data_IF_043102925270
#
_entry.id   IF_043102925270
#
_cell.length_a   1.000
_cell.length_b   1.000
_cell.length_c   1.000
_cell.angle_alpha   90.00
_cell.angle_beta   90.00
_cell.angle_gamma   90.00
#
_symmetry.space_group_name_H-M   'P 1'
#
loop_
_entity.id
_entity.type
_entity.pdbx_description
1 polymer ?
#
# COMPACT_ATOMS: atom_id res chain seq x y z
N UNK A 1 -21.01 -2.13 38.22
CA UNK A 1 -19.60 -1.32 36.98
C UNK A 1 -18.83 -1.86 37.10
N UNK A 2 -18.75 -2.32 35.82
CA UNK A 2 -17.49 -2.23 35.08
C UNK A 2 -18.01 -2.12 33.15
N UNK A 3 -18.27 -0.63 32.69
CA UNK A 3 -18.90 -0.44 31.65
C UNK A 3 -17.45 -0.63 30.73
N UNK A 4 -16.94 -0.97 29.16
CA UNK A 4 -16.43 -0.50 28.13
C UNK A 4 -15.54 -2.08 28.02
N UNK A 5 -16.11 -2.34 27.05
CA UNK A 5 -15.10 -3.18 25.96
C UNK A 5 -16.50 -2.82 24.83
N UNK A 6 -16.11 -1.75 24.45
CA UNK A 6 -16.77 -1.17 22.98
C UNK A 6 -16.38 -0.04 22.24
N UNK A 7 -14.97 -0.24 22.06
CA UNK A 7 -14.02 0.53 21.14
C UNK A 7 -12.87 -0.65 20.67
N UNK A 8 -12.85 -0.16 19.13
CA UNK A 8 -12.17 -1.31 18.45
C UNK A 8 -12.45 -2.06 17.31
N UNK A 9 -14.14 -2.32 17.42
CA UNK A 9 -14.69 -2.76 15.84
C UNK A 9 -14.45 -1.27 14.69
N UNK A 10 -13.44 -0.99 13.76
CA UNK A 10 -13.43 -0.17 12.48
C UNK A 10 -12.10 0.35 12.72
N UNK A 11 -11.60 0.54 13.22
CA UNK A 11 -10.12 1.10 13.41
C UNK A 11 -9.32 1.05 12.37
N UNK A 12 -8.95 1.97 11.08
CA UNK A 12 -7.56 1.76 10.23
C UNK A 12 -6.50 1.18 11.18
N UNK A 13 -5.91 0.07 10.86
CA UNK A 13 -4.62 0.25 11.96
C UNK A 13 -3.57 0.29 12.00
N UNK A 14 -3.22 1.31 11.13
CA UNK A 14 -2.16 1.81 10.98
C UNK A 14 -1.10 2.90 12.18
N UNK A 15 0.03 1.90 12.39
CA UNK A 15 0.86 2.82 13.57
C UNK A 15 1.65 4.12 13.47
N UNK A 16 1.93 4.31 11.72
CA UNK A 16 1.98 4.92 11.11
C UNK A 16 1.40 6.70 10.74
N UNK A 17 0.14 6.72 11.10
CA UNK A 17 -1.02 6.98 11.14
C UNK A 17 -0.86 8.16 12.94
N UNK A 18 -0.80 9.87 12.94
CA UNK A 18 -1.23 9.87 13.82
C UNK A 18 -2.80 9.49 14.32
N UNK A 19 -3.39 9.30 15.41
CA UNK A 19 -4.25 8.58 15.93
C UNK A 19 -5.53 9.14 15.60
N UNK A 20 -5.78 10.84 15.52
CA UNK A 20 -7.14 11.64 15.04
C UNK A 20 -6.95 11.30 13.59
N UNK A 21 -6.18 11.09 12.53
CA UNK A 21 -6.32 10.53 10.99
C UNK A 21 -6.91 9.30 10.87
N UNK A 22 -6.12 8.26 11.62
CA UNK A 22 -7.10 6.76 11.75
C UNK A 22 -8.47 7.02 12.07
N UNK A 23 -9.35 7.71 12.72
CA UNK A 23 -10.63 7.82 12.85
C UNK A 23 -11.48 8.74 11.61
N UNK A 24 -10.40 9.94 11.67
CA UNK A 24 -10.97 10.51 10.40
C UNK A 24 -11.17 9.72 8.68
N UNK A 25 -10.21 8.51 8.79
CA UNK A 25 -10.44 7.75 7.61
C UNK A 25 -11.42 6.17 7.57
N UNK A 26 -11.55 6.09 8.88
CA UNK A 26 -13.18 5.44 9.20
C UNK A 26 -13.85 5.97 8.72
N UNK A 27 -14.49 7.35 9.35
CA UNK A 27 -15.36 8.59 9.37
C UNK A 27 -15.59 8.48 8.04
N UNK A 28 -14.44 8.71 7.40
CA UNK A 28 -14.44 9.03 5.63
C UNK A 28 -15.23 8.02 4.85
N UNK A 29 -14.58 6.76 5.04
CA UNK A 29 -15.12 5.22 4.43
C UNK A 29 -16.69 5.34 4.99
N UNK A 30 -17.01 4.96 5.85
CA UNK A 30 -18.27 5.20 6.28
C UNK A 30 -19.66 6.05 5.20
N UNK A 31 -18.60 7.32 5.29
CA UNK A 31 -19.90 8.66 4.41
C UNK A 31 -19.34 8.66 3.34
N UNK A 32 -18.50 7.66 2.48
CA UNK A 32 -18.18 7.53 0.72
C UNK A 32 -19.59 6.27 0.59
N UNK A 33 -19.00 5.01 1.86
CA UNK A 33 -20.09 4.16 1.23
C UNK A 33 -21.87 4.68 1.45
N UNK A 34 -22.11 5.17 2.17
CA UNK A 34 -23.35 5.98 2.86
C UNK A 34 -23.68 6.48 0.86
N UNK A 35 -22.99 7.51 0.61
CA UNK A 35 -23.39 8.42 -0.18
C UNK A 35 -23.18 8.39 -1.34
N UNK A 36 -22.25 6.55 -1.82
CA UNK A 36 -22.53 6.10 -2.87
C UNK A 36 -23.80 4.75 -3.02
N UNK A 37 -24.26 4.31 -1.72
CA UNK A 37 -25.44 3.36 -1.42
C UNK A 37 -26.72 4.48 -1.43
N UNK A 38 -26.61 6.01 -1.47
CA UNK A 38 -27.52 6.50 -1.91
C UNK A 38 -27.62 7.40 -3.09
N UNK A 39 -26.63 6.91 -4.12
CA UNK A 39 -26.91 7.42 -5.46
C UNK A 39 -26.33 8.79 -5.16
N UNK A 40 -25.91 9.80 -3.94
CA UNK A 40 -24.77 10.84 -4.10
C UNK A 40 -23.57 10.92 -3.69
N UNK A 41 -22.76 10.36 -4.68
CA UNK A 41 -21.21 10.67 -4.69
C UNK A 41 -20.85 12.40 -4.92
N UNK A 42 -19.80 12.60 -4.31
CA UNK A 42 -19.29 13.82 -3.96
C UNK A 42 -17.89 13.67 -4.72
N UNK A 43 -17.66 14.59 -5.85
CA UNK A 43 -16.13 14.97 -6.75
C UNK A 43 -15.26 14.45 -5.58
N UNK A 44 -15.20 15.03 -4.60
CA UNK A 44 -13.54 15.15 -3.43
C UNK A 44 -13.56 13.82 -2.44
N UNK A 45 -14.74 12.95 -3.08
CA UNK A 45 -14.27 11.56 -2.34
C UNK A 45 -13.92 10.76 -2.90
N UNK A 46 -13.16 11.26 -4.71
CA UNK A 46 -12.88 10.83 -5.35
C UNK A 46 -11.31 10.49 -5.08
N UNK A 47 -10.51 12.32 -4.60
CA UNK A 47 -9.31 11.88 -4.43
C UNK A 47 -8.74 11.33 -2.89
N UNK A 48 -9.67 11.38 -1.97
CA UNK A 48 -9.80 10.59 -0.46
C UNK A 48 -9.72 9.15 -1.19
N UNK A 49 -11.02 9.03 -1.76
CA UNK A 49 -11.15 7.24 -1.87
C UNK A 49 -9.60 6.55 -2.52
N UNK A 50 -9.33 7.47 -3.76
CA UNK A 50 -8.20 6.97 -4.34
C UNK A 50 -6.51 6.71 -3.53
N UNK A 51 -6.68 7.10 -2.31
CA UNK A 51 -5.78 7.16 -1.19
C UNK A 51 -5.98 6.43 -0.49
N UNK A 52 -7.66 5.99 0.21
CA UNK A 52 -7.49 4.81 0.70
C UNK A 52 -7.45 3.37 0.23
N UNK A 53 -7.61 3.43 -0.81
CA UNK A 53 -7.38 2.51 -1.32
C UNK A 53 -6.21 1.81 -1.56
N UNK A 54 -5.04 2.43 -1.66
CA UNK A 54 -3.81 2.34 -1.67
C UNK A 54 -3.33 1.94 0.23
N UNK A 55 -4.28 2.67 0.71
CA UNK A 55 -3.97 1.94 2.24
C UNK A 55 -4.55 0.40 2.57
N UNK A 56 -5.96 0.17 1.75
CA UNK A 56 -6.52 -1.03 1.96
C UNK A 56 -5.92 -2.39 0.92
N UNK A 57 -4.91 -2.14 0.14
CA UNK A 57 -4.14 -2.64 -0.45
C UNK A 57 -3.04 -2.88 0.39
N UNK A 58 -2.51 -2.35 0.70
CA UNK A 58 -1.33 -2.32 1.66
C UNK A 58 -1.87 -3.19 2.81
N UNK A 59 -2.71 -3.61 3.77
CA UNK A 59 -3.09 -3.85 4.52
C UNK A 59 -3.33 -5.51 4.18
N UNK A 60 -4.55 -5.59 2.74
CA UNK A 60 -4.50 -6.52 2.66
C UNK A 60 -3.36 -7.44 1.87
N UNK A 61 -2.28 -7.03 1.20
CA UNK A 61 -1.48 -7.75 1.04
C UNK A 61 -0.75 -8.18 2.47
N UNK A 62 -0.26 -7.09 3.37
CA UNK A 62 0.38 -7.48 4.37
C UNK A 62 -0.60 -8.89 5.24
N UNK A 63 -2.00 -8.93 5.09
CA UNK A 63 -2.53 -9.90 5.61
C UNK A 63 -2.70 -11.10 4.37
N UNK A 64 -2.69 -11.48 3.14
CA UNK A 64 -2.33 -12.15 2.25
C UNK A 64 -0.76 -13.08 3.30
N UNK A 65 0.46 -11.96 3.37
CA UNK A 65 0.85 -12.70 4.06
C UNK A 65 1.25 -13.03 5.37
N UNK A 66 0.51 -13.16 6.09
CA UNK A 66 0.16 -13.36 7.20
C UNK A 66 0.83 -12.49 8.54
N UNK A 67 1.11 -11.25 8.11
CA UNK A 67 1.69 -10.33 8.56
C UNK A 67 0.57 -9.04 9.35
N UNK A 68 0.68 -9.59 10.10
CA UNK A 68 -0.82 -8.31 11.04
C UNK A 68 -0.28 -6.87 10.97
N UNK A 69 -0.66 -5.84 10.59
CA UNK A 69 0.04 -4.47 10.15
C UNK A 69 0.10 -3.75 11.43
N UNK A 70 -0.62 -4.14 12.22
CA UNK A 70 -0.44 -3.86 13.89
C UNK A 70 0.97 -4.22 14.72
N UNK A 71 1.32 -5.47 14.04
CA UNK A 71 2.71 -6.18 14.46
C UNK A 71 3.82 -5.73 14.13
N UNK A 72 3.57 -5.69 12.67
CA UNK A 72 5.05 -5.55 11.53
C UNK A 72 5.58 -4.28 11.26
N UNK A 73 5.06 -3.41 11.55
CA UNK A 73 4.96 -1.78 11.28
C UNK A 73 5.56 -0.91 12.35
N UNK A 74 6.49 -1.34 13.09
CA UNK A 74 7.44 -1.06 14.02
C UNK A 74 8.81 -0.55 13.43
N UNK A 75 9.46 0.44 13.61
CA UNK A 75 10.47 0.99 13.24
C UNK A 75 11.87 0.06 12.58
N UNK A 76 11.99 -1.07 13.60
CA UNK A 76 12.58 -1.96 13.80
C UNK A 76 12.24 -3.20 13.34
N UNK A 77 11.34 -2.87 12.68
CA UNK A 77 10.62 -4.87 12.20
C UNK A 77 11.60 -4.87 10.78
N UNK A 78 11.86 -6.38 11.56
CA UNK A 78 12.06 -7.40 10.53
C UNK A 78 11.88 -8.22 9.38
N UNK A 79 11.46 -8.14 8.06
CA UNK A 79 10.26 -9.50 7.68
C UNK A 79 11.00 -10.69 8.04
N UNK A 80 9.90 -11.25 8.47
CA UNK A 80 10.22 -12.33 8.77
C UNK A 80 10.54 -13.62 7.02
N UNK A 81 10.89 -13.22 6.31
CA UNK A 81 11.02 -13.68 5.11
C UNK A 81 12.75 -14.12 5.45
N UNK A 82 13.63 -13.46 5.68
CA UNK A 82 14.58 -13.78 6.10
C UNK A 82 15.35 -13.82 7.45
N UNK A 83 14.26 -14.50 8.31
CA UNK A 83 14.47 -14.43 9.66
C UNK A 83 14.72 -16.48 9.45
N UNK A 84 15.31 -16.86 10.51
CA UNK A 84 15.79 -18.05 11.19
C UNK A 84 14.59 -19.38 11.03
N UNK A 85 13.46 -18.72 11.22
CA UNK A 85 12.26 -19.64 11.41
C UNK A 85 11.14 -18.61 10.66
N UNK A 86 11.35 -19.07 9.19
CA UNK A 86 9.94 -18.47 8.09
C UNK A 86 8.62 -19.71 8.67
N UNK A 87 7.96 -19.07 9.41
CA UNK A 87 7.05 -19.29 9.92
C UNK A 87 6.04 -20.44 8.88
N UNK A 88 6.19 -21.24 8.42
CA UNK A 88 5.59 -21.93 7.63
C UNK A 88 3.71 -21.15 7.46
N UNK A 89 4.01 -20.04 6.66
CA UNK A 89 2.12 -19.50 6.25
C UNK A 89 1.53 -20.79 6.19
N UNK A 90 0.40 -20.92 6.56
CA UNK A 90 -0.49 -22.03 6.36
C UNK A 90 -1.69 -21.26 5.47
N UNK A 91 -1.11 -20.68 4.85
CA UNK A 91 -1.94 -19.65 3.89
C UNK A 91 -1.23 -20.08 2.52
N UNK A 92 -2.16 -19.89 1.71
CA UNK A 92 -1.93 -19.95 -0.03
C UNK A 92 -1.53 -18.86 -0.20
N UNK A 93 -0.28 -18.15 -0.46
CA UNK A 93 0.00 -16.82 -0.86
C UNK A 93 0.01 -16.49 -1.99
N UNK A 94 -0.13 -15.47 -2.41
CA UNK A 94 -0.58 -14.91 -4.23
C UNK A 94 0.63 -15.16 -4.91
N UNK A 95 0.58 -15.52 -6.25
CA UNK A 95 1.86 -15.33 -6.83
C UNK A 95 2.54 -14.38 -7.00
N UNK A 96 1.92 -13.25 -6.67
CA UNK A 96 2.84 -11.98 -7.04
C UNK A 96 3.24 -11.63 -5.87
N UNK A 97 3.28 -12.28 -4.61
CA UNK A 97 3.56 -12.04 -3.35
C UNK A 97 4.85 -13.16 -2.83
N UNK A 98 4.67 -13.85 -3.04
CA UNK A 98 5.57 -14.80 -3.15
C UNK A 98 7.36 -14.21 -2.99
N UNK A 99 7.46 -14.38 -2.08
CA UNK A 99 9.32 -13.76 -1.77
C UNK A 99 10.01 -14.50 -2.77
N UNK A 100 11.16 -13.35 -3.13
CA UNK A 100 12.18 -13.76 -4.13
C UNK A 100 13.26 -14.06 -3.04
N UNK A 101 14.81 -14.69 -3.74
CA UNK A 101 15.59 -14.95 -3.34
C UNK A 101 15.82 -13.66 -2.58
N UNK A 102 16.19 -12.58 -2.99
CA UNK A 102 16.69 -11.22 -2.08
C UNK A 102 15.92 -11.03 -0.75
N UNK A 103 14.41 -11.20 -1.39
CA UNK A 103 14.26 -11.03 0.46
C UNK A 103 13.99 -12.00 1.20
N UNK A 104 14.32 -13.40 0.67
CA UNK A 104 15.10 -14.35 1.67
C UNK A 104 16.48 -14.44 2.50
N UNK A 105 17.68 -13.52 1.67
CA UNK A 105 18.84 -13.71 1.88
C UNK A 105 19.05 -11.86 2.79
N UNK A 106 18.39 -11.09 2.24
CA UNK A 106 18.98 -9.77 3.20
C UNK A 106 17.65 -9.11 4.12
N UNK A 107 18.52 -8.96 5.24
CA UNK A 107 17.66 -8.16 5.89
C UNK A 107 16.77 -7.11 5.64
N UNK A 108 15.70 -6.74 5.54
CA UNK A 108 14.72 -5.49 5.55
C UNK A 108 13.77 -5.33 6.12
N UNK A 109 13.07 -4.66 6.30
CA UNK A 109 11.83 -4.25 7.29
C UNK A 109 10.35 -4.44 5.79
N UNK A 110 9.77 -5.46 6.80
CA UNK A 110 8.45 -5.99 6.16
C UNK A 110 7.64 -5.07 5.52
N UNK A 111 7.62 -3.92 5.13
CA UNK A 111 6.65 -3.11 4.87
C UNK A 111 7.51 -3.07 2.93
N UNK A 112 8.29 -3.10 2.93
CA UNK A 112 8.55 -3.54 1.26
C UNK A 112 8.15 -4.62 0.54
N UNK A 113 7.23 -6.05 1.60
CA UNK A 113 6.85 -7.04 1.31
C UNK A 113 5.45 -7.06 0.58
N UNK A 114 4.82 -5.74 0.81
CA UNK A 114 3.34 -5.77 0.01
C UNK A 114 3.28 -5.37 -1.43
N UNK A 115 3.99 -4.87 -2.00
CA UNK A 115 4.57 -4.29 -3.33
C UNK A 115 4.25 -5.79 -4.14
N UNK A 116 3.50 -6.11 -5.31
CA UNK A 116 2.97 -7.07 -5.72
C UNK A 116 4.31 -7.53 -7.02
N UNK A 117 5.31 -6.55 -7.09
CA UNK A 117 6.63 -6.55 -8.26
C UNK A 117 7.49 -7.09 -7.63
N UNK A 118 8.33 -8.02 -7.46
CA UNK A 118 8.82 -8.76 -7.19
C UNK A 118 10.61 -7.81 -7.44
N UNK A 119 10.65 -7.63 -8.04
CA UNK A 119 11.47 -6.83 -8.95
C UNK A 119 11.47 -5.30 -8.49
N UNK A 120 10.71 -5.27 -7.85
CA UNK A 120 10.45 -3.43 -7.48
C UNK A 120 10.69 -3.58 -5.83
N UNK A 121 10.34 -4.40 -4.98
CA UNK A 121 10.67 -5.29 -3.85
C UNK A 121 12.27 -5.17 -3.96
N UNK A 122 13.06 -6.35 -4.29
CA UNK A 122 14.11 -6.32 -4.71
C UNK A 122 15.62 -5.13 -4.96
N UNK A 123 14.63 -4.53 -5.92
CA UNK A 123 15.56 -3.05 -6.00
C UNK A 123 15.59 -1.90 -4.69
N UNK A 124 14.22 -2.41 -4.08
CA UNK A 124 14.41 -0.95 -2.89
C UNK A 124 15.10 -1.80 -1.47
N UNK A 125 15.16 -3.44 -1.29
CA UNK A 125 15.77 -3.92 -0.51
C UNK A 125 17.37 -4.10 -0.60
N UNK A 126 18.05 -3.91 -1.89
CA UNK A 126 19.18 -3.33 -2.24
C UNK A 126 19.36 -2.02 -2.20
N UNK A 127 18.75 -1.16 -2.19
CA UNK A 127 19.05 0.56 -2.16
C UNK A 127 19.37 0.52 -0.70
N UNK A 128 18.82 -0.17 0.18
CA UNK A 128 18.72 -0.01 1.55
C UNK A 128 18.75 1.52 2.43
N UNK A 129 19.84 1.73 3.02
CA UNK A 129 19.72 3.19 2.98
C UNK A 129 20.02 4.67 2.24
N UNK A 130 20.37 4.31 0.82
CA UNK A 130 20.13 4.80 -0.19
C UNK A 130 19.32 5.50 -0.48
N UNK A 131 18.24 6.20 -0.17
CA UNK A 131 17.15 6.69 -0.48
C UNK A 131 16.64 7.04 1.26
N UNK A 132 15.33 7.45 1.08
CA UNK A 132 14.56 7.54 2.37
C UNK A 132 13.27 7.34 1.82
N UNK A 133 13.16 5.98 2.83
CA UNK A 133 12.07 4.74 2.58
C UNK A 133 10.85 5.74 3.65
N UNK A 134 11.60 6.44 4.93
CA UNK A 134 10.17 7.22 5.33
C UNK A 134 9.28 7.83 4.17
N UNK A 135 10.11 9.17 3.77
CA UNK A 135 9.43 9.67 2.66
C UNK A 135 8.98 9.00 1.04
N UNK A 136 9.56 7.50 1.01
CA UNK A 136 8.77 7.30 0.49
C UNK A 136 7.53 6.60 0.78
N UNK A 137 7.41 6.10 1.99
CA UNK A 137 6.36 6.02 2.67
C UNK A 137 5.02 6.75 2.73
N UNK A 138 5.74 8.19 2.92
CA UNK A 138 4.75 9.10 3.16
C UNK A 138 3.98 9.00 1.68
N UNK A 139 4.99 9.48 0.70
CA UNK A 139 4.33 9.36 -0.86
C UNK A 139 3.54 8.93 -1.09
N UNK A 140 3.74 7.31 -1.06
CA UNK A 140 2.87 6.24 -1.56
C UNK A 140 1.55 6.32 -0.52
N UNK A 141 1.02 6.26 0.43
CA UNK A 141 0.35 5.82 1.38
C UNK A 141 -0.52 7.67 1.06
N UNK A 142 -0.01 8.51 0.96
CA UNK A 142 -0.68 9.65 0.24
C UNK A 142 -1.86 10.33 1.46
N UNK A 143 -2.09 9.75 2.09
CA UNK A 143 -3.47 9.86 2.95
C UNK A 143 -3.18 10.90 3.92
N UNK A 144 -1.67 11.08 4.61
CA UNK A 144 -1.43 11.44 5.79
C UNK A 144 -1.11 13.10 5.44
N UNK A 145 -0.89 13.25 3.81
CA UNK A 145 -0.79 14.30 3.54
C UNK A 145 -1.86 15.27 2.52
N UNK A 146 -3.07 15.95 3.12
CA UNK A 146 -3.73 16.51 2.63
C UNK A 146 -4.29 17.26 1.95
N UNK A 147 -3.09 17.95 1.80
CA UNK A 147 -1.99 18.83 0.98
C UNK A 147 -2.07 18.58 -0.48
N UNK A 148 -1.19 17.54 -0.46
CA UNK A 148 -0.78 16.68 -1.71
C UNK A 148 -2.21 16.61 -2.65
N UNK A 149 -2.18 16.67 -3.66
CA UNK A 149 -3.40 16.66 -4.32
C UNK A 149 -3.60 15.14 -5.45
N UNK A 150 -2.63 14.84 -5.91
CA UNK A 150 -2.00 13.42 -6.67
C UNK A 150 -0.97 11.97 -5.29
N UNK A 151 -2.41 11.30 -5.74
CA UNK A 151 -1.61 9.73 -4.56
C UNK A 151 -0.24 9.78 -5.68
N UNK A 152 0.32 9.29 -5.11
CA UNK A 152 1.83 8.15 -5.69
C UNK A 152 1.20 6.98 -6.65
N UNK A 153 1.14 6.50 -5.88
CA UNK A 153 -0.03 5.38 -6.46
C UNK A 153 -1.14 4.87 -6.43
N UNK A 154 -1.79 4.42 -7.29
CA UNK A 154 -3.44 4.17 -7.83
C UNK A 154 -3.54 2.83 -7.88
N UNK A 155 -4.78 2.07 -7.15
CA UNK A 155 -4.72 0.89 -6.82
C UNK A 155 -6.64 0.39 -7.45
N UNK A 156 -6.78 -0.19 -8.38
CA UNK A 156 -7.76 -0.33 -9.35
C UNK A 156 -8.86 -1.49 -8.50
N UNK A 157 -8.43 -2.41 -7.82
CA UNK A 157 -8.94 -3.91 -8.31
C UNK A 157 -8.21 -4.54 -6.98
N UNK A 158 -7.69 -5.87 -6.99
CA UNK A 158 -7.22 -7.16 -6.60
C UNK A 158 -5.97 -6.61 -5.59
N UNK A 159 -5.46 -6.31 -4.97
CA UNK A 159 -4.14 -5.91 -4.41
C UNK A 159 -2.70 -6.75 -4.74
N UNK A 160 -2.81 -8.02 -4.83
CA UNK A 160 -1.98 -8.92 -5.38
C UNK A 160 -1.88 -9.45 -6.90
N UNK A 161 -2.34 -8.09 -7.85
CA UNK A 161 -2.37 -8.58 -8.79
C UNK A 161 -1.97 -7.24 -9.28
N UNK A 162 -0.33 -6.91 -10.24
CA UNK A 162 -0.18 -5.81 -10.75
C UNK A 162 -1.00 -5.48 -11.74
N UNK A 163 -1.29 -5.84 -12.40
CA UNK A 163 -2.63 -5.43 -13.72
C UNK A 163 -3.75 -4.06 -12.82
N UNK A 164 -3.73 -4.37 -11.84
CA UNK A 164 -4.28 -2.98 -10.90
C UNK A 164 -3.76 -2.04 -10.23
N UNK A 165 -2.40 -2.30 -10.20
CA UNK A 165 -1.70 -1.05 -9.95
C UNK A 165 -1.01 0.11 -10.90
N UNK A 166 -0.92 1.75 -10.87
CA UNK A 166 -0.60 2.76 -11.98
C UNK A 166 0.11 3.41 -11.13
N UNK A 167 0.63 3.70 -11.44
CA UNK A 167 1.71 4.92 -11.13
C UNK A 167 1.69 6.21 -11.31
N UNK A 168 1.34 7.25 -10.79
CA UNK A 168 1.40 8.76 -11.13
C UNK A 168 2.55 9.15 -11.62
N UNK A 169 2.66 10.49 -12.35
CA UNK A 169 3.58 11.21 -13.09
C UNK A 169 4.80 11.40 -11.73
N UNK A 170 4.60 12.29 -11.16
CA UNK A 170 4.87 12.67 -9.77
C UNK A 170 5.79 11.27 -8.90
N UNK A 171 5.16 10.12 -9.01
CA UNK A 171 5.87 8.90 -8.79
C UNK A 171 7.25 8.51 -9.05
N UNK A 172 6.82 8.27 -10.52
CA UNK A 172 7.67 7.96 -11.34
C UNK A 172 8.72 8.91 -11.69
N UNK A 173 8.28 10.81 -11.55
CA UNK A 173 9.69 11.58 -11.72
C UNK A 173 10.53 11.62 -10.25
N UNK A 174 9.97 11.34 -9.23
CA UNK A 174 10.80 11.44 -7.74
C UNK A 174 10.97 9.69 -7.46
N UNK A 175 10.07 8.74 -7.86
CA UNK A 175 10.44 7.49 -7.34
C UNK A 175 10.76 6.34 -8.37
N UNK A 176 11.04 6.76 -10.01
CA UNK A 176 10.88 5.89 -10.99
C UNK A 176 12.14 4.62 -11.39
N UNK A 177 13.22 4.99 -10.24
CA UNK A 177 14.32 4.28 -10.27
C UNK A 177 13.83 2.74 -9.34
N UNK A 178 12.76 2.81 -8.66
CA UNK A 178 12.20 1.35 -7.77
C UNK A 178 11.92 0.57 -9.39
N UNK A 179 10.98 1.29 -10.36
CA UNK A 179 10.45 0.74 -11.09
C UNK A 179 10.95 0.06 -12.58
N UNK A 180 12.81 0.54 -12.76
CA UNK A 180 13.33 0.91 -14.00
C UNK A 180 13.32 -0.61 -14.40
N UNK A 181 13.05 -0.69 -16.05
CA UNK A 181 13.04 -2.51 -16.44
C UNK A 181 11.70 -3.09 -16.05
N UNK A 182 11.10 -2.70 -15.26
CA UNK A 182 9.25 -3.23 -14.96
C UNK A 182 8.25 -2.95 -15.91
N UNK A 183 8.72 -3.24 -17.13
CA UNK A 183 7.32 -2.64 -18.14
C UNK A 183 5.85 -3.27 -17.91
N UNK A 184 6.00 -4.42 -17.04
CA UNK A 184 4.52 -5.33 -16.36
C UNK A 184 3.73 -4.22 -15.94
N UNK A 185 4.40 -3.07 -14.95
CA UNK A 185 4.17 -1.59 -14.34
C UNK A 185 3.59 -0.77 -15.24
N UNK A 186 4.33 -0.64 -16.01
CA UNK A 186 4.08 0.60 -16.90
C UNK A 186 2.89 0.28 -18.45
N UNK A 187 3.08 -0.85 -18.49
CA UNK A 187 1.89 -1.17 -19.36
C UNK A 187 0.34 -1.55 -18.23
N UNK A 188 0.71 -1.83 -16.80
CA UNK A 188 -0.43 -1.71 -16.37
C UNK A 188 -1.29 -0.10 -16.22
N UNK A 189 -0.09 0.90 -15.96
CA UNK A 189 -0.51 2.04 -15.38
C UNK A 189 -0.91 2.83 -17.06
N UNK A 190 -0.58 2.66 -18.18
CA UNK A 190 -0.87 2.67 -19.18
C UNK A 190 -2.39 2.56 -19.76
N UNK A 191 -2.80 1.09 -19.32
CA UNK A 191 -3.86 0.78 -19.55
C UNK A 191 -4.97 1.65 -18.48
N UNK A 192 -4.77 1.53 -17.51
CA UNK A 192 -5.54 2.57 -16.50
C UNK A 192 -6.01 3.89 -17.20
N UNK A 193 -4.56 4.80 -17.04
CA UNK A 193 -4.66 6.13 -17.90
C UNK A 193 -5.30 6.05 -19.36
N UNK A 194 -5.01 5.30 -20.29
CA UNK A 194 -6.10 5.30 -21.44
C UNK A 194 -7.31 4.82 -21.24
N UNK A 195 -8.10 4.41 -20.67
CA UNK A 195 -9.72 4.51 -20.05
C UNK A 195 -9.58 5.64 -19.54
N UNK A 196 -9.07 6.59 -19.34
CA UNK A 196 -9.75 8.20 -18.87
C UNK A 196 -9.21 8.91 -19.67
N UNK A 197 -8.34 8.39 -21.30
CA UNK A 197 -7.99 9.58 -21.90
C UNK A 197 -6.71 10.07 -21.66
N UNK A 198 -5.84 10.13 -20.56
CA UNK A 198 -4.50 10.46 -20.31
C UNK A 198 -3.53 9.47 -21.58
N UNK A 199 -2.49 10.49 -21.44
CA UNK A 199 -0.89 10.20 -22.29
C UNK A 199 -0.34 9.28 -21.89
N UNK A 200 0.42 8.14 -22.03
CA UNK A 200 0.94 7.09 -21.40
C UNK A 200 2.37 7.60 -20.67
N UNK A 201 3.13 7.01 -19.78
CA UNK A 201 4.24 7.14 -19.63
C UNK A 201 5.41 6.43 -19.78
#
# INVERSE_FOLDING_TARGET
>A
NFSQTKEHEGEIPCRLAPPCERRRAYQFALTLRRDYMQGTPQVDHLLTLVKLNVYYAFAENMNALGMDVKGWMHADAVSPFCTFEPKALNRVVPNYLQPTAIQRAVPHHPWLDFFPHPRMRDRLIFAGNKYDDEQLCIDIMGFWNPDENDPALLVWGQPWDIANWEMSEAYVKKWGWTVQDCPELFKSTNRWRAQRGEKPL
#
